data_IF_214716448045
#
_entry.id   IF_214716448045
#
_cell.length_a   1.000
_cell.length_b   1.000
_cell.length_c   1.000
_cell.angle_alpha   90.00
_cell.angle_beta   90.00
_cell.angle_gamma   90.00
#
_symmetry.space_group_name_H-M   'P 1'
#
loop_
_entity.id
_entity.type
_entity.pdbx_description
1 polymer ?
#
# COMPACT_ATOMS: atom_id res chain seq x y z
N UNK A 1 17.95 -5.96 21.90
CA UNK A 1 16.65 -6.85 21.80
C UNK A 1 15.13 -5.59 22.01
N UNK A 2 14.59 -6.11 20.50
CA UNK A 2 13.36 -4.99 21.12
C UNK A 2 12.44 -5.61 21.73
N UNK A 3 11.22 -4.58 22.48
CA UNK A 3 10.34 -4.52 23.43
C UNK A 3 9.36 -4.12 23.02
N UNK A 4 9.32 -4.22 21.48
CA UNK A 4 7.87 -3.46 20.56
C UNK A 4 7.62 -4.31 19.65
N UNK A 5 6.60 -3.82 18.81
CA UNK A 5 6.20 -4.57 17.90
C UNK A 5 5.61 -3.45 16.52
N UNK A 6 6.13 -3.37 15.29
CA UNK A 6 5.93 -2.59 14.36
C UNK A 6 5.32 -3.10 13.28
N UNK A 7 3.79 -3.63 13.01
CA UNK A 7 3.31 -4.18 11.99
C UNK A 7 2.07 -3.97 11.85
N UNK A 8 1.72 -3.61 10.22
CA UNK A 8 0.79 -2.87 9.58
C UNK A 8 -0.01 -4.42 8.78
N UNK A 9 -1.46 -4.25 9.09
CA UNK A 9 -2.31 -5.02 7.95
C UNK A 9 -3.19 -4.81 7.40
N UNK A 10 -3.47 -4.31 6.03
CA UNK A 10 -4.38 -3.81 5.02
C UNK A 10 -4.75 -4.25 4.44
N UNK A 11 -5.95 -4.28 4.01
CA UNK A 11 -6.72 -4.56 2.91
C UNK A 11 -7.49 -3.30 2.27
N UNK A 12 -7.14 -3.38 1.09
CA UNK A 12 -7.76 -2.22 0.02
C UNK A 12 -7.55 -2.37 -1.07
N UNK A 13 -8.11 -0.86 -1.62
CA UNK A 13 -7.91 -1.08 -3.07
C UNK A 13 -6.83 -0.47 -4.05
N UNK A 14 -6.01 -0.47 -5.03
CA UNK A 14 -4.83 0.16 -5.63
C UNK A 14 -5.93 1.45 -6.08
N UNK A 15 -5.05 2.70 -6.24
CA UNK A 15 -5.41 3.69 -6.73
C UNK A 15 -5.09 4.44 -7.84
N UNK A 16 -3.72 3.70 -7.82
CA UNK A 16 -3.31 4.44 -9.35
C UNK A 16 -2.31 2.85 -9.68
N UNK A 17 -2.08 3.23 -11.24
CA UNK A 17 -0.93 1.98 -11.45
C UNK A 17 0.07 2.16 -10.69
N UNK A 18 0.92 1.10 -9.94
CA UNK A 18 1.54 0.99 -9.43
C UNK A 18 3.52 1.81 -10.22
N UNK A 19 4.10 2.11 -9.20
CA UNK A 19 5.11 2.63 -9.89
C UNK A 19 6.48 2.01 -9.40
N UNK A 20 7.08 1.53 -10.75
CA UNK A 20 8.24 0.54 -10.20
C UNK A 20 9.64 0.65 -10.69
N UNK A 21 10.61 1.21 -9.62
CA UNK A 21 11.45 2.03 -9.73
C UNK A 21 12.80 0.60 -9.76
N UNK A 22 13.72 0.76 -10.25
CA UNK A 22 15.07 0.22 -9.98
C UNK A 22 16.20 0.92 -9.01
N UNK A 23 17.11 0.04 -7.91
CA UNK A 23 18.01 0.79 -7.16
C UNK A 23 19.23 0.90 -7.95
N UNK A 24 19.82 1.19 -7.36
CA UNK A 24 21.39 1.27 -7.59
C UNK A 24 21.90 0.23 -7.65
N UNK A 25 21.61 -0.91 -7.26
CA UNK A 25 22.41 -2.68 -7.53
C UNK A 25 21.17 -3.46 -8.59
N UNK A 26 20.19 -2.62 -8.39
CA UNK A 26 19.20 -3.15 -10.23
C UNK A 26 18.26 -3.98 -9.65
N UNK A 27 17.80 -3.54 -8.52
CA UNK A 27 16.51 -4.14 -7.85
C UNK A 27 15.12 -3.51 -8.05
N UNK A 28 14.66 -4.20 -7.50
CA UNK A 28 13.23 -3.81 -8.20
C UNK A 28 12.41 -3.10 -6.78
N UNK A 29 12.24 -1.76 -6.57
CA UNK A 29 11.92 -0.96 -6.39
C UNK A 29 10.48 -0.73 -6.69
N UNK A 30 8.60 -1.17 -5.88
CA UNK A 30 7.67 -0.82 -6.08
C UNK A 30 6.75 0.29 -5.08
N UNK A 31 6.02 1.36 -5.83
CA UNK A 31 5.43 2.21 -4.79
C UNK A 31 4.02 1.80 -4.84
N UNK A 32 3.17 2.07 -4.10
CA UNK A 32 1.40 1.79 -4.85
C UNK A 32 0.99 2.46 -3.64
N UNK A 33 -0.23 2.77 -3.88
CA UNK A 33 -1.53 4.06 -3.11
C UNK A 33 -2.60 2.88 -2.98
N UNK A 34 -2.48 2.63 -1.34
CA UNK A 34 -3.43 1.52 -1.13
C UNK A 34 -4.78 2.51 -0.78
N UNK A 35 -6.71 2.66 -1.07
CA UNK A 35 -7.35 3.19 0.01
C UNK A 35 -7.76 1.98 0.26
N UNK A 36 -7.79 2.46 1.73
CA UNK A 36 -8.89 1.70 2.76
C UNK A 36 -10.29 2.66 2.82
N UNK A 37 -11.47 2.20 2.91
CA UNK A 37 -12.48 2.85 3.05
C UNK A 37 -13.51 1.99 4.54
N UNK A 38 -13.99 3.17 5.11
CA UNK A 38 -15.53 3.31 5.71
C UNK A 38 -16.54 3.85 5.61
N UNK A 39 -17.42 2.91 5.31
CA UNK A 39 -18.86 3.57 5.40
C UNK A 39 -19.64 3.12 6.18
N UNK A 40 -20.77 4.32 6.77
CA UNK A 40 -21.67 4.04 7.71
C UNK A 40 -23.02 4.90 7.23
N UNK A 41 -24.07 4.73 7.89
CA UNK A 41 -25.39 5.54 8.10
C UNK A 41 -25.19 6.51 9.15
N UNK A 42 -25.18 7.80 8.49
CA UNK A 42 -25.71 9.08 9.66
C UNK A 42 -26.85 8.66 10.49
N UNK A 43 -26.90 8.24 11.77
CA UNK A 43 -28.16 8.61 12.00
C UNK A 43 -29.06 9.92 12.48
N UNK A 44 -28.42 10.53 12.17
CA UNK A 44 -28.85 12.48 12.49
C UNK A 44 -29.51 12.14 11.01
N UNK A 45 -29.26 12.29 9.80
CA UNK A 45 -29.54 12.96 8.44
C UNK A 45 -30.34 11.69 7.46
N UNK A 46 -29.73 10.58 7.61
CA UNK A 46 -29.70 8.99 6.87
C UNK A 46 -29.02 8.84 6.08
N UNK A 47 -28.15 10.08 5.79
CA UNK A 47 -27.43 9.95 5.17
C UNK A 47 -26.56 8.37 4.83
N UNK A 48 -26.00 8.29 3.79
CA UNK A 48 -24.31 7.38 3.70
C UNK A 48 -23.58 8.33 3.40
N UNK A 49 -22.66 8.06 4.67
CA UNK A 49 -21.12 8.46 4.60
C UNK A 49 -20.15 7.63 4.48
N UNK A 50 -19.10 8.30 3.38
CA UNK A 50 -18.21 7.51 3.32
C UNK A 50 -16.59 8.53 3.51
N UNK A 51 -15.51 7.18 4.08
CA UNK A 51 -14.30 8.26 4.70
C UNK A 51 -13.54 7.32 3.51
N UNK A 52 -12.29 7.72 3.10
CA UNK A 52 -11.00 6.95 2.52
C UNK A 52 -9.96 7.68 3.02
N UNK A 53 -8.94 5.99 3.24
CA UNK A 53 -7.70 6.74 3.67
C UNK A 53 -6.89 6.06 3.00
N UNK A 54 -5.73 6.75 2.72
CA UNK A 54 -4.51 6.84 1.60
C UNK A 54 -3.48 6.42 2.21
N UNK A 55 -2.97 5.39 2.08
CA UNK A 55 -1.67 4.73 2.48
C UNK A 55 -0.85 4.59 1.08
N UNK A 56 0.58 4.84 2.12
CA UNK A 56 2.03 4.96 0.63
C UNK A 56 2.35 3.92 1.36
N UNK A 57 2.31 2.84 -0.18
CA UNK A 57 2.89 1.45 0.48
C UNK A 57 4.60 1.33 -0.43
N UNK A 58 5.74 0.89 -0.02
CA UNK A 58 6.66 1.06 -0.73
C UNK A 58 7.75 -0.55 -0.28
N UNK A 59 7.57 -1.27 -1.11
CA UNK A 59 8.11 -2.36 -1.53
C UNK A 59 9.80 -2.68 -1.79
N UNK A 60 10.22 -2.76 -0.98
CA UNK A 60 11.98 -3.13 -1.44
C UNK A 60 11.99 -4.47 -1.60
N UNK A 61 11.39 -5.55 -1.52
CA UNK A 61 11.53 -7.09 -2.28
C UNK A 61 11.52 -7.08 -3.45
N UNK A 62 12.88 -7.56 -4.12
CA UNK A 62 12.45 -7.72 -5.44
C UNK A 62 11.31 -8.29 -6.25
N UNK A 63 10.88 -9.52 -5.81
CA UNK A 63 10.56 -10.83 -5.87
C UNK A 63 9.04 -10.36 -5.96
N UNK A 64 8.67 -9.59 -4.96
CA UNK A 64 7.34 -8.81 -4.29
C UNK A 64 7.22 -7.73 -5.57
N UNK A 65 7.96 -6.85 -5.95
CA UNK A 65 8.02 -5.75 -6.76
C UNK A 65 7.81 -6.36 -7.84
N UNK A 66 8.88 -7.55 -8.60
CA UNK A 66 8.56 -8.34 -9.54
C UNK A 66 6.44 -8.91 -9.75
N UNK A 67 6.46 -9.29 -8.75
CA UNK A 67 4.82 -9.52 -8.93
C UNK A 67 3.73 -8.81 -8.91
N UNK A 68 3.97 -7.30 -8.30
CA UNK A 68 3.20 -6.39 -8.62
C UNK A 68 3.35 -5.30 -9.85
N UNK A 69 4.69 -5.61 -10.08
CA UNK A 69 4.44 -5.28 -11.87
C UNK A 69 4.25 -6.08 -12.97
N UNK A 70 4.11 -7.12 -12.69
CA UNK A 70 3.17 -8.21 -13.56
C UNK A 70 1.41 -8.24 -13.28
N UNK A 71 1.18 -8.48 -12.22
CA UNK A 71 -0.27 -8.74 -11.76
C UNK A 71 -0.93 -7.38 -11.30
N UNK A 72 -0.11 -6.15 -10.43
CA UNK A 72 -1.19 -5.44 -10.04
C UNK A 72 -1.52 -4.24 -10.72
N UNK A 73 -2.73 -3.52 -10.89
CA UNK A 73 -2.90 -2.66 -11.46
C UNK A 73 -3.97 -1.69 -10.86
N UNK A 74 -4.37 -0.46 -10.91
CA UNK A 74 -5.76 0.10 -10.46
C UNK A 74 -6.43 -0.36 -10.85
N UNK A 75 -6.96 -0.41 -9.12
CA UNK A 75 -8.18 -1.44 -9.20
C UNK A 75 -8.02 -2.50 -8.43
N UNK A 76 -7.01 -2.95 -8.47
CA UNK A 76 -6.09 -4.30 -7.61
C UNK A 76 -6.78 -4.09 -6.38
N UNK A 77 -7.46 -5.08 -5.54
CA UNK A 77 -7.36 -5.64 -4.25
C UNK A 77 -6.69 -6.39 -3.47
N UNK A 78 -6.02 -5.81 -2.38
CA UNK A 78 -4.99 -6.86 -2.10
C UNK A 78 -5.04 -6.48 -0.28
N UNK A 79 -4.01 -7.92 0.11
CA UNK A 79 -4.24 -7.72 1.38
C UNK A 79 -2.15 -7.64 1.36
N UNK A 80 -1.91 -6.67 2.86
CA UNK A 80 -0.56 -6.54 2.55
C UNK A 80 -0.27 -6.46 4.03
N UNK A 81 1.19 -6.68 4.53
CA UNK A 81 1.56 -7.16 5.75
C UNK A 81 2.88 -6.18 5.49
N UNK A 82 3.48 -5.10 6.32
CA UNK A 82 4.57 -4.16 6.55
C UNK A 82 4.63 -3.66 8.04
N UNK A 83 5.73 -2.83 7.63
CA UNK A 83 5.69 -1.97 9.10
C UNK A 83 5.65 -0.56 8.48
N UNK A 84 5.03 0.30 9.31
CA UNK A 84 5.39 1.92 9.69
C UNK A 84 6.61 2.01 9.60
N UNK A 85 7.04 3.33 8.53
CA UNK A 85 8.40 3.80 8.90
C UNK A 85 7.81 5.38 8.46
N UNK A 86 8.70 6.22 9.14
CA UNK A 86 8.35 7.64 9.08
C UNK A 86 9.82 8.24 8.40
N UNK A 87 10.07 8.98 7.28
CA UNK A 87 10.72 9.34 6.87
C UNK A 87 11.02 11.09 6.55
N UNK A 88 12.24 11.39 6.70
CA UNK A 88 12.30 13.09 6.87
C UNK A 88 12.47 13.44 5.56
N UNK A 89 11.32 14.72 4.69
CA UNK A 89 12.34 14.79 3.15
C UNK A 89 12.08 16.13 3.10
N UNK A 90 13.06 17.21 2.80
CA UNK A 90 13.06 18.27 2.20
C UNK A 90 11.94 18.67 1.07
N UNK A 91 11.19 19.84 0.98
CA UNK A 91 9.92 19.81 -0.32
C UNK A 91 10.73 21.09 -1.37
N UNK A 92 9.74 21.63 -1.73
CA UNK A 92 10.64 22.04 -2.93
C UNK A 92 10.83 23.33 -2.69
N UNK A 93 10.46 23.78 -1.39
CA UNK A 93 10.59 25.38 -1.07
C UNK A 93 11.37 25.17 0.53
N UNK A 94 12.28 24.03 0.51
CA UNK A 94 13.54 23.96 1.66
C UNK A 94 12.73 23.67 2.89
N UNK A 95 11.16 23.30 2.83
CA UNK A 95 10.72 23.19 4.30
C UNK A 95 11.00 21.52 4.65
N UNK A 96 11.87 21.15 5.84
CA UNK A 96 11.50 19.87 6.15
C UNK A 96 10.31 19.51 6.28
N UNK A 97 9.79 18.05 5.69
CA UNK A 97 8.38 17.27 6.20
C UNK A 97 8.99 15.89 6.77
N UNK A 98 7.95 15.55 6.79
CA UNK A 98 7.78 13.90 7.08
C UNK A 98 6.94 13.05 6.42
N UNK A 99 7.05 12.19 6.21
CA UNK A 99 6.02 11.10 5.44
C UNK A 99 6.49 9.53 6.17
N UNK A 100 4.88 8.92 6.12
CA UNK A 100 4.66 7.69 7.08
C UNK A 100 4.29 7.14 5.56
N UNK A 101 5.01 5.48 5.99
CA UNK A 101 4.77 4.74 4.92
C UNK A 101 4.63 3.28 5.04
N UNK A 102 3.90 2.68 4.52
CA UNK A 102 4.18 1.34 4.82
C UNK A 102 5.27 0.70 4.11
N UNK A 103 5.91 -0.20 5.15
CA UNK A 103 7.18 -0.72 4.01
C UNK A 103 7.17 -2.18 4.39
N UNK A 104 7.26 -2.68 3.05
CA UNK A 104 7.55 -3.93 3.06
C UNK A 104 9.06 -4.84 2.64
N UNK A 105 9.86 -5.27 3.49
CA UNK A 105 10.89 -5.51 3.07
C UNK A 105 11.19 -7.11 2.67
N UNK A 106 12.84 -7.41 2.48
CA UNK A 106 12.74 -8.51 2.15
C UNK A 106 12.04 -9.91 3.45
N UNK A 107 12.29 -9.49 4.60
CA UNK A 107 12.24 -10.65 5.14
C UNK A 107 10.33 -10.72 6.01
N UNK A 108 9.96 -9.39 5.76
CA UNK A 108 8.99 -8.43 6.80
C UNK A 108 7.52 -8.02 6.24
N UNK A 109 7.38 -8.51 4.81
CA UNK A 109 6.24 -7.85 4.18
C UNK A 109 5.88 -9.27 3.10
N UNK A 110 4.57 -8.75 3.35
CA UNK A 110 3.50 -10.17 2.87
C UNK A 110 2.70 -9.28 1.72
N UNK A 111 2.25 -9.89 0.36
CA UNK A 111 1.59 -9.09 -0.84
C UNK A 111 0.47 -10.26 -0.85
N UNK A 112 -1.27 -10.08 -1.03
CA UNK A 112 -1.73 -11.16 -1.59
C UNK A 112 -2.48 -11.18 -2.23
N UNK A 113 -3.17 -11.06 -3.35
CA UNK A 113 -4.22 -10.74 -4.32
C UNK A 113 -5.43 -11.35 -4.18
N UNK A 114 -6.18 -10.58 -3.86
CA UNK A 114 -7.77 -10.49 -3.18
C UNK A 114 -8.46 -10.58 -4.68
N UNK A 115 -8.41 -10.25 -5.54
CA UNK A 115 -9.37 -10.06 -6.81
C UNK A 115 -9.78 -11.31 -7.05
N UNK A 116 -10.82 -11.42 -7.34
CA UNK A 116 -11.58 -12.72 -7.80
C UNK A 116 -11.46 -12.88 -9.48
N UNK A 117 -11.01 -13.77 -9.86
CA UNK A 117 -10.54 -13.86 -11.32
C UNK A 117 -11.54 -14.51 -12.44
N UNK A 118 -12.14 -13.72 -12.77
CA UNK A 118 -13.00 -14.65 -13.36
C UNK A 118 -13.34 -13.67 -13.41
N UNK A 119 -13.10 -13.72 -12.90
CA UNK A 119 -13.33 -14.03 -12.71
C UNK A 119 -13.75 -13.81 -12.97
N UNK A 120 -13.19 -14.02 -12.71
CA UNK A 120 -13.60 -13.68 -12.55
C UNK A 120 -13.82 -14.44 -12.61
N UNK A 121 -13.86 -14.56 -12.13
CA UNK A 121 -14.19 -14.76 -12.26
C UNK A 121 -14.77 -14.89 -11.94
N UNK A 122 -15.19 -15.34 -11.81
CA UNK A 122 -15.60 -15.94 -11.42
C UNK A 122 -16.21 -15.64 -11.51
N UNK A 123 -16.34 -16.24 -10.97
CA UNK A 123 -16.92 -16.33 -10.93
C UNK A 123 -16.91 -15.78 -10.93
#
# INVERSE_FOLDING_TARGET
>A
MASSLNKVMLIGNIGADPVIRQTQDGKRLAQLSLATSESWKDKSTGEKKEKTSWHRIVIFNDGLAGVVESYVKKGSKLYIEGQLQTRKFTDQNGNEKYTTEVILGNYNGTLTMLDSRGSGSSE
#
